data_IF_578448021945
#
_entry.id   IF_578448021945
#
_cell.length_a   1.000
_cell.length_b   1.000
_cell.length_c   1.000
_cell.angle_alpha   90.00
_cell.angle_beta   90.00
_cell.angle_gamma   90.00
#
_symmetry.space_group_name_H-M   'P 1'
#
loop_
_entity.id
_entity.type
_entity.pdbx_description
1 polymer ?
#
# COMPACT_ATOMS: atom_id res chain seq x y z
N UNK A 1 -18.67 16.04 -24.10
CA UNK A 1 -17.84 16.99 -23.38
C UNK A 1 -17.11 15.75 -22.91
N UNK A 2 -15.40 16.18 -24.00
CA UNK A 2 -14.37 15.57 -23.86
C UNK A 2 -13.70 16.04 -22.80
N UNK A 3 -13.28 15.41 -21.81
CA UNK A 3 -12.05 16.19 -20.55
C UNK A 3 -11.09 16.17 -21.16
N UNK A 4 -10.42 17.11 -21.34
CA UNK A 4 -9.25 18.06 -22.03
C UNK A 4 -7.84 17.13 -21.21
N UNK A 5 -6.97 16.44 -21.49
CA UNK A 5 -6.11 15.63 -20.88
C UNK A 5 -5.07 17.05 -20.84
N UNK A 6 -4.33 17.29 -20.08
CA UNK A 6 -3.29 18.67 -19.01
C UNK A 6 -2.02 18.30 -19.31
N UNK A 7 -1.00 18.45 -19.81
CA UNK A 7 0.20 17.78 -19.51
C UNK A 7 0.87 18.75 -18.27
N UNK A 8 0.12 19.82 -17.75
CA UNK A 8 0.60 20.65 -17.00
C UNK A 8 0.68 20.90 -15.43
N UNK A 9 0.19 19.75 -14.92
CA UNK A 9 -0.03 19.94 -14.13
C UNK A 9 1.42 19.05 -12.58
N UNK A 10 1.91 19.60 -11.78
CA UNK A 10 2.97 19.50 -10.87
C UNK A 10 3.06 18.16 -10.25
N UNK A 11 3.65 17.33 -10.25
CA UNK A 11 3.47 15.40 -10.19
C UNK A 11 2.71 15.33 -8.79
N UNK A 12 1.57 15.55 -9.02
CA UNK A 12 0.60 16.05 -7.56
C UNK A 12 1.04 14.06 -7.30
N UNK A 13 2.25 13.84 -6.11
CA UNK A 13 2.74 12.84 -6.06
C UNK A 13 2.00 12.23 -4.99
N UNK A 14 0.83 12.11 -4.85
CA UNK A 14 -0.04 12.15 -3.83
C UNK A 14 -0.62 10.27 -4.02
N UNK A 15 -1.27 9.91 -3.27
CA UNK A 15 -1.60 8.23 -3.20
C UNK A 15 -3.01 8.67 -4.03
N UNK A 16 -3.24 7.98 -5.32
CA UNK A 16 -4.83 8.05 -5.76
C UNK A 16 -5.32 6.98 -5.39
N UNK A 17 -6.56 7.44 -5.15
CA UNK A 17 -7.61 5.97 -4.83
C UNK A 17 -7.62 4.79 -5.51
N UNK A 18 -8.32 5.12 -6.84
CA UNK A 18 -8.22 4.37 -7.81
C UNK A 18 -7.24 3.26 -7.93
N UNK A 19 -5.92 3.98 -8.52
CA UNK A 19 -5.02 3.21 -8.67
C UNK A 19 -4.60 2.45 -7.20
N UNK A 20 -4.98 3.20 -5.71
CA UNK A 20 -4.38 1.95 -4.84
C UNK A 20 -5.51 0.92 -4.59
N UNK A 21 -6.47 0.87 -5.26
CA UNK A 21 -7.83 0.07 -5.53
C UNK A 21 -7.38 -1.00 -6.14
N UNK A 22 -6.54 -0.52 -7.53
CA UNK A 22 -5.92 -1.68 -8.29
C UNK A 22 -4.82 -2.44 -7.58
N UNK A 23 -4.19 -1.85 -6.96
CA UNK A 23 -3.02 -2.21 -6.38
C UNK A 23 -3.39 -3.43 -5.32
N UNK A 24 -4.76 -3.10 -4.56
CA UNK A 24 -4.85 -3.89 -3.45
C UNK A 24 -5.57 -4.87 -4.42
N UNK A 25 -6.24 -4.89 -5.00
CA UNK A 25 -6.27 -6.06 -5.95
C UNK A 25 -5.56 -7.00 -6.87
N UNK A 26 -4.24 -6.37 -6.87
CA UNK A 26 -3.46 -7.22 -6.55
C UNK A 26 -2.27 -8.05 -5.86
N UNK A 27 -3.05 -7.63 -4.41
CA UNK A 27 -2.33 -8.44 -4.10
C UNK A 27 -2.42 -9.63 -3.81
N UNK A 28 -3.48 -10.43 -3.83
CA UNK A 28 -3.74 -11.88 -3.55
C UNK A 28 -2.89 -12.65 -4.54
N UNK A 29 -2.61 -12.03 -6.00
CA UNK A 29 -2.16 -12.45 -7.22
C UNK A 29 -0.78 -12.62 -6.94
N UNK A 30 -0.32 -10.67 -6.21
CA UNK A 30 1.18 -10.99 -5.82
C UNK A 30 1.86 -12.11 -4.63
N UNK A 31 0.92 -12.25 -3.74
CA UNK A 31 0.84 -13.36 -3.09
C UNK A 31 1.15 -14.62 -3.45
N UNK A 32 0.03 -15.24 -4.55
CA UNK A 32 -0.05 -16.78 -5.07
C UNK A 32 0.38 -17.27 -5.92
N UNK A 33 0.92 -15.79 -6.79
CA UNK A 33 0.71 -16.21 -8.50
C UNK A 33 2.82 -15.33 -8.59
N UNK A 34 3.07 -14.69 -7.57
CA UNK A 34 4.23 -13.86 -7.64
C UNK A 34 3.97 -12.78 -8.83
N UNK A 35 5.20 -11.82 -8.56
CA UNK A 35 5.25 -10.49 -9.78
C UNK A 35 5.06 -11.18 -10.90
N UNK A 36 5.09 -11.72 -11.69
CA UNK A 36 5.20 -12.05 -13.04
C UNK A 36 3.76 -12.05 -13.76
N UNK A 37 2.84 -12.53 -12.52
CA UNK A 37 1.49 -12.49 -12.94
C UNK A 37 0.44 -11.28 -12.50
N UNK A 38 1.16 -9.77 -12.14
CA UNK A 38 0.55 -8.99 -11.92
C UNK A 38 -0.03 -8.23 -13.64
N UNK A 39 -1.35 -8.17 -13.19
CA UNK A 39 -1.83 -6.66 -14.19
C UNK A 39 -1.28 -5.44 -14.46
N UNK A 40 -0.64 -4.92 -13.18
CA UNK A 40 0.12 -3.73 -13.12
C UNK A 40 0.68 -2.95 -14.34
N UNK A 41 1.01 -2.12 -14.60
CA UNK A 41 2.05 -1.90 -15.76
C UNK A 41 3.03 -1.25 -14.31
N UNK A 42 4.69 -1.39 -15.39
CA UNK A 42 5.96 -0.31 -14.70
C UNK A 42 5.49 0.73 -14.57
N UNK A 43 4.61 1.72 -15.25
CA UNK A 43 4.37 3.01 -14.43
C UNK A 43 3.34 2.68 -13.79
N UNK A 44 2.42 2.29 -13.43
CA UNK A 44 1.81 1.65 -12.06
C UNK A 44 2.04 1.56 -10.82
N UNK A 45 3.39 0.61 -11.14
CA UNK A 45 4.18 -0.22 -10.05
C UNK A 45 5.26 1.01 -9.35
N UNK A 46 5.49 1.67 -10.24
CA UNK A 46 6.76 2.94 -10.07
C UNK A 46 5.74 3.72 -9.14
N UNK A 47 4.29 4.20 -9.85
CA UNK A 47 3.97 5.32 -9.07
C UNK A 47 3.68 4.80 -7.76
N UNK A 48 3.36 3.81 -7.97
CA UNK A 48 2.98 2.59 -6.54
C UNK A 48 3.74 3.03 -5.50
N UNK A 49 5.40 2.18 -6.11
CA UNK A 49 6.31 2.62 -5.20
C UNK A 49 6.93 4.47 -4.78
N UNK A 50 6.48 5.06 -5.71
CA UNK A 50 6.85 6.72 -5.24
C UNK A 50 6.36 7.30 -3.89
N UNK A 51 4.94 6.41 -3.98
CA UNK A 51 3.95 7.23 -2.51
C UNK A 51 4.41 6.23 -1.04
N UNK A 52 5.31 5.65 -0.96
CA UNK A 52 6.12 5.38 0.12
C UNK A 52 6.83 5.90 0.37
N UNK A 53 7.78 7.18 -0.85
CA UNK A 53 8.42 8.46 -0.27
C UNK A 53 7.53 9.74 0.63
N UNK A 54 6.08 9.34 0.64
CA UNK A 54 5.11 10.55 0.89
C UNK A 54 5.39 10.70 2.70
N UNK A 55 4.45 11.59 3.18
CA UNK A 55 4.51 11.25 4.82
C UNK A 55 3.20 10.57 5.10
N UNK A 56 3.26 10.51 6.65
CA UNK A 56 1.99 9.87 6.84
C UNK A 56 0.83 10.55 6.77
N UNK A 57 0.94 11.64 6.93
CA UNK A 57 -0.31 12.40 6.71
C UNK A 57 -1.06 12.37 5.28
N UNK A 58 -0.17 12.33 4.58
CA UNK A 58 -0.69 12.57 2.99
C UNK A 58 -1.35 11.19 2.58
N UNK A 59 -0.97 9.93 3.17
CA UNK A 59 -1.68 8.46 3.46
C UNK A 59 -3.13 8.34 4.50
N UNK A 60 -2.99 9.03 5.59
CA UNK A 60 -3.89 9.46 5.98
C UNK A 60 -5.66 10.54 5.71
N UNK A 61 -5.00 10.90 4.60
CA UNK A 61 -5.89 12.08 3.67
C UNK A 61 -6.67 10.97 2.89
N UNK A 62 -5.95 10.09 2.24
CA UNK A 62 -5.84 9.03 1.24
C UNK A 62 -7.11 7.92 2.00
N UNK A 63 -6.27 7.35 3.16
CA UNK A 63 -6.77 6.05 3.83
C UNK A 63 -8.38 6.10 4.57
N UNK A 64 -8.66 7.13 4.59
CA UNK A 64 -10.41 7.34 5.04
C UNK A 64 -11.20 7.02 3.57
N UNK A 65 -10.89 6.87 2.24
CA UNK A 65 -11.19 7.45 1.24
C UNK A 65 -11.47 5.80 1.20
N UNK A 66 -10.63 4.29 1.44
CA UNK A 66 -10.83 3.28 1.05
C UNK A 66 -11.62 2.32 2.06
N UNK A 67 -11.97 1.37 1.22
CA UNK A 67 -13.23 0.33 2.33
C UNK A 67 -11.81 -0.67 3.58
N UNK A 68 -12.72 -0.75 4.69
CA UNK A 68 -10.99 -1.56 5.04
C UNK A 68 -10.85 -2.68 4.70
N UNK A 69 -11.51 -3.83 4.21
CA UNK A 69 -11.04 -4.75 2.90
C UNK A 69 -9.48 -4.20 2.20
N UNK A 70 -10.10 -3.35 1.04
CA UNK A 70 -9.12 -2.66 0.57
C UNK A 70 -7.60 -2.51 1.20
N UNK A 71 -7.94 -1.66 2.51
CA UNK A 71 -6.87 -1.41 3.70
C UNK A 71 -5.84 -1.82 3.59
N UNK A 72 -6.39 -3.30 4.19
CA UNK A 72 -6.17 -4.78 4.78
C UNK A 72 -4.98 -5.46 3.45
N UNK A 73 -5.41 -5.35 2.03
CA UNK A 73 -5.25 -6.12 0.94
C UNK A 73 -4.11 -5.13 0.35
N UNK A 74 -4.20 -3.71 0.73
CA UNK A 74 -3.15 -2.79 0.29
C UNK A 74 -1.79 -2.51 1.24
N UNK A 75 -2.30 -3.32 2.17
CA UNK A 75 -1.23 -3.74 3.58
C UNK A 75 -0.52 -4.32 3.43
N UNK A 76 -0.89 -5.63 3.07
CA UNK A 76 -0.27 -7.14 2.25
C UNK A 76 0.49 -6.55 0.33
N UNK A 77 -0.19 -5.96 -0.19
CA UNK A 77 0.48 -5.68 -1.37
C UNK A 77 1.66 -4.80 -0.70
N UNK A 78 2.20 -3.83 0.10
CA UNK A 78 3.07 -3.11 0.45
C UNK A 78 3.93 -3.99 1.39
N UNK A 79 3.67 -4.91 1.69
CA UNK A 79 4.37 -5.93 2.60
C UNK A 79 5.22 -6.78 1.30
N UNK A 80 4.28 -7.74 1.05
CA UNK A 80 4.57 -8.46 -0.04
C UNK A 80 5.69 -7.98 -1.14
N UNK A 81 5.67 -6.71 -1.80
CA UNK A 81 6.11 -5.73 -2.93
C UNK A 81 7.68 -5.39 -1.99
N UNK A 82 7.50 -5.18 -0.69
CA UNK A 82 8.73 -4.99 -0.28
C UNK A 82 10.24 -6.47 -0.07
N UNK A 83 9.48 -7.11 -0.35
CA UNK A 83 10.15 -8.35 0.07
C UNK A 83 10.37 -8.87 -2.03
N UNK A 84 9.42 -8.80 -2.66
CA UNK A 84 9.56 -9.00 -3.84
C UNK A 84 9.46 -8.29 -4.88
N UNK A 85 9.37 -6.82 -4.53
CA UNK A 85 9.40 -5.57 -5.88
C UNK A 85 10.86 -5.06 -5.58
N UNK A 86 11.64 -4.84 -6.34
CA UNK A 86 12.97 -3.53 -6.43
C UNK A 86 12.03 -2.21 -6.38
N UNK A 87 12.64 -1.50 -5.51
CA UNK A 87 12.17 -0.11 -5.06
C UNK A 87 11.03 0.55 -4.31
N UNK A 88 10.37 -1.01 -4.03
CA UNK A 88 9.23 -1.03 -2.54
C UNK A 88 10.04 -0.86 -1.66
N UNK A 89 11.25 -0.72 -1.54
CA UNK A 89 12.10 -0.45 -0.23
C UNK A 89 12.02 0.07 0.80
N UNK A 90 10.94 0.35 1.99
CA UNK A 90 10.18 1.42 2.75
C UNK A 90 10.89 1.03 4.42
N UNK A 91 11.16 -0.08 4.78
CA UNK A 91 11.28 -0.01 6.07
C UNK A 91 10.48 0.41 7.19
N UNK A 92 10.74 1.34 7.72
CA UNK A 92 9.82 2.33 8.64
C UNK A 92 8.62 2.98 8.20
N UNK A 93 8.89 2.90 6.47
CA UNK A 93 7.83 4.37 6.23
C UNK A 93 7.09 3.55 5.38
N UNK A 94 7.21 2.07 5.17
CA UNK A 94 5.89 1.21 4.68
C UNK A 94 4.48 1.76 5.03
N UNK A 95 3.46 1.73 3.44
CA UNK A 95 2.38 2.01 4.07
C UNK A 95 1.83 1.44 4.96
N UNK A 96 1.62 0.07 4.62
CA UNK A 96 0.92 -0.72 5.93
C UNK A 96 1.50 -0.30 6.87
N UNK A 97 2.18 -0.09 7.85
CA UNK A 97 2.18 0.81 9.54
C UNK A 97 1.57 1.49 9.06
N UNK A 98 1.29 2.41 8.29
CA UNK A 98 0.29 3.36 8.39
C UNK A 98 -0.97 3.51 8.26
N UNK A 99 -1.55 2.32 7.56
CA UNK A 99 -2.34 1.66 7.34
C UNK A 99 -3.32 1.09 8.68
N UNK A 100 -2.16 0.17 9.57
CA UNK A 100 -2.69 -0.90 10.50
C UNK A 100 -2.96 0.27 11.93
N UNK A 101 -2.17 1.22 11.42
CA UNK A 101 -2.50 2.57 12.66
C UNK A 101 -3.94 3.35 12.78
N UNK A 102 -4.10 3.36 11.45
CA UNK A 102 -5.48 3.91 11.12
C UNK A 102 -6.19 3.37 11.77
N UNK A 103 -6.84 1.67 11.48
CA UNK A 103 -7.44 0.62 11.51
C UNK A 103 -7.13 0.40 12.98
N UNK A 104 -6.49 0.68 13.78
CA UNK A 104 -6.11 0.22 15.02
C UNK A 104 -6.68 1.54 15.98
N UNK A 105 -6.72 3.02 15.39
CA UNK A 105 -7.46 4.08 15.52
C UNK A 105 -8.56 3.91 16.02
N UNK A 106 -8.82 3.21 15.12
CA UNK A 106 -10.51 3.33 14.33
C UNK A 106 -11.38 2.10 15.24
N UNK A 107 -10.86 0.98 15.55
CA UNK A 107 -11.33 -0.23 16.25
C UNK A 107 -11.21 -1.35 15.19
N UNK A 108 -10.92 -0.55 13.71
CA UNK A 108 -11.17 -1.43 13.33
C UNK A 108 -10.47 -2.67 12.54
N UNK A 109 -9.21 -3.12 13.32
CA UNK A 109 -8.55 -3.90 13.17
C UNK A 109 -8.33 -5.05 12.62
N UNK A 110 -8.19 -5.97 11.49
CA UNK A 110 -8.69 -7.54 10.91
C UNK A 110 -7.73 -8.09 12.04
N UNK A 111 -8.57 -9.31 11.87
CA UNK A 111 -8.29 -10.95 12.90
C UNK A 111 -6.89 -11.11 13.22
N UNK A 112 -7.04 -11.13 14.39
CA UNK A 112 -5.40 -11.89 14.48
C UNK A 112 -4.67 -12.81 13.69
N UNK A 113 -5.52 -13.83 13.09
CA UNK A 113 -4.82 -14.69 12.02
C UNK A 113 -4.38 -13.64 10.62
N UNK A 114 -4.92 -12.36 10.31
CA UNK A 114 -4.72 -12.14 9.35
C UNK A 114 -3.20 -10.74 9.88
N UNK A 115 -3.02 -10.55 10.99
CA UNK A 115 -2.04 -10.06 11.14
C UNK A 115 -1.06 -10.74 11.66
N UNK A 116 -0.95 -12.18 11.95
CA UNK A 116 0.08 -13.37 11.70
C UNK A 116 0.60 -13.38 10.69
N UNK A 117 -0.51 -13.41 9.36
CA UNK A 117 -0.33 -14.18 8.08
C UNK A 117 0.99 -12.74 7.45
N UNK A 118 0.71 -11.84 7.51
CA UNK A 118 1.19 -10.28 7.25
C UNK A 118 2.60 -10.36 7.82
N UNK A 119 2.73 -10.44 8.93
CA UNK A 119 3.95 -10.65 9.75
C UNK A 119 4.76 -11.81 9.01
N UNK A 120 3.99 -12.75 8.77
CA UNK A 120 5.01 -14.04 8.26
C UNK A 120 5.29 -13.70 6.61
N UNK A 121 5.21 -12.72 6.05
CA UNK A 121 5.26 -12.45 4.48
C UNK A 121 6.53 -11.24 4.38
N UNK A 122 7.32 -11.16 5.36
CA UNK A 122 8.16 -10.04 5.50
C UNK A 122 9.45 -10.13 7.05
N UNK A 123 10.12 -9.83 6.93
CA UNK A 123 10.89 -9.64 7.50
C UNK A 123 11.50 -8.63 8.57
N UNK A 124 10.77 -7.61 7.89
CA UNK A 124 10.46 -6.32 8.33
C UNK A 124 10.02 -6.31 10.13
N UNK A 125 11.03 -6.13 10.85
CA UNK A 125 10.23 -6.09 12.11
C UNK A 125 9.89 -4.78 12.74
N UNK A 126 9.54 -3.84 11.71
CA UNK A 126 8.26 -2.13 11.89
C UNK A 126 7.96 -2.80 11.52
N UNK A 127 6.46 -3.71 10.56
CA UNK A 127 6.08 -4.15 10.17
C UNK A 127 4.95 -4.98 11.05
N UNK A 128 3.82 -4.48 11.63
CA UNK A 128 2.90 -3.55 11.23
C UNK A 128 2.43 -2.42 12.10
N UNK A 129 3.03 -2.44 13.06
CA UNK A 129 2.60 -1.26 14.17
C UNK A 129 4.02 0.16 14.00
N UNK A 130 4.84 0.29 13.17
CA UNK A 130 6.22 0.73 13.14
C UNK A 130 7.33 0.33 14.35
N UNK A 131 8.04 1.19 14.34
CA UNK A 131 9.02 1.24 15.52
C UNK A 131 8.74 1.04 16.50
N UNK A 132 8.47 0.69 17.63
CA UNK A 132 7.92 0.98 19.19
C UNK A 132 8.78 1.31 19.86
N UNK A 133 8.91 3.24 19.46
CA UNK A 133 9.69 4.13 20.19
C UNK A 133 9.42 3.76 22.01
#
# INVERSE_FOLDING_TARGET
MIDQWDPSLPTTNFPDSALLQRIAEQSKVLRLQGKDALTLTAEELQQGASWIQQSEEIWLNTIPTLSDATLIDLAFFYTQAEMTLSGFQAKAKNPAIWIFRYLRQMKRLPDKAIIRELKALTDNRFIPYGSVL
#
